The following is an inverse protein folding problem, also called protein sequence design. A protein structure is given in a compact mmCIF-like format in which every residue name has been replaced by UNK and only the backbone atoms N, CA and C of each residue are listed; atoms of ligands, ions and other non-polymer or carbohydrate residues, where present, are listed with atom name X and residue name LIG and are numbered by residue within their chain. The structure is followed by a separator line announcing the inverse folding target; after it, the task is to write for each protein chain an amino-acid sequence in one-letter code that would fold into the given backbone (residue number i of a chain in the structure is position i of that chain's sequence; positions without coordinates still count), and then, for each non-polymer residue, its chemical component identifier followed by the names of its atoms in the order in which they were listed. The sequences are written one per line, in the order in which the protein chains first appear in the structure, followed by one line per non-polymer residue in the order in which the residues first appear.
data_IF_805800065949
#
_entry.id   IF_805800065949
#
_cell.length_a   1.000
_cell.length_b   1.000
_cell.length_c   1.000
_cell.angle_alpha   90.00
_cell.angle_beta   90.00
_cell.angle_gamma   90.00
#
_symmetry.space_group_name_H-M   'P 1'
#
loop_
_entity.id
_entity.type
_entity.pdbx_description
1 polymer ?
#
# COMPACT_ATOMS: atom_id res chain seq x y z
N UNK A 1 6.45 -2.53 9.44
CA UNK A 1 5.82 -2.86 9.00
C UNK A 1 5.06 -1.57 8.14
N UNK A 2 4.97 -1.86 6.67
CA UNK A 2 4.48 -1.03 5.47
C UNK A 2 2.49 -1.22 5.53
N UNK A 3 1.83 0.26 5.71
CA UNK A 3 0.56 0.27 5.79
C UNK A 3 0.41 1.60 4.26
N UNK A 4 -0.16 0.99 3.76
CA UNK A 4 -0.95 2.18 2.51
C UNK A 4 -2.12 1.79 2.20
N UNK A 5 -3.04 2.80 2.18
CA UNK A 5 -4.72 3.13 1.63
C UNK A 5 -4.89 3.90 0.46
N UNK A 6 -5.07 3.91 -0.56
CA UNK A 6 -5.83 4.14 -1.78
C UNK A 6 -7.28 4.63 -1.09
N UNK A 7 -7.73 5.67 -0.81
CA UNK A 7 -8.97 5.59 0.01
C UNK A 7 -10.15 7.19 -0.52
N UNK A 8 -11.05 7.28 -0.40
CA UNK A 8 -11.50 7.96 -0.66
C UNK A 8 -11.83 9.50 0.03
N UNK A 9 -11.72 10.88 -0.15
CA UNK A 9 -11.44 12.03 0.75
C UNK A 9 -12.65 12.49 1.59
N UNK A 10 -13.94 12.17 0.88
CA UNK A 10 -15.56 12.25 1.17
C UNK A 10 -15.78 10.64 1.45
N UNK A 11 -16.87 10.63 2.28
CA UNK A 11 -17.70 9.30 2.59
C UNK A 11 -18.65 8.94 0.99
N UNK A 12 -18.43 8.05 0.29
CA UNK A 12 -19.49 7.20 -0.45
C UNK A 12 -19.35 6.16 -0.24
N UNK A 13 -21.25 5.98 -0.09
CA UNK A 13 -21.82 4.66 0.03
C UNK A 13 -21.18 4.89 1.41
N UNK A 14 -22.41 3.18 2.28
CA UNK A 14 -22.41 2.98 3.45
C UNK A 14 -21.05 2.51 3.97
N UNK A 15 -19.81 2.22 2.81
CA UNK A 15 -19.14 1.35 2.98
C UNK A 15 -17.47 2.30 3.35
N UNK A 16 -17.77 3.29 3.33
CA UNK A 16 -16.80 4.71 2.99
C UNK A 16 -15.48 4.36 2.10
N UNK A 17 -15.88 4.17 0.39
CA UNK A 17 -15.25 3.58 -0.35
C UNK A 17 -15.99 4.07 -1.58
N UNK A 18 -14.42 4.19 -2.79
CA UNK A 18 -14.95 4.04 -3.62
C UNK A 18 -13.74 4.15 -4.33
N UNK A 19 -13.95 3.31 -5.52
CA UNK A 19 -13.06 2.74 -6.60
C UNK A 19 -11.84 4.10 -7.43
N UNK A 20 -10.66 4.24 -6.68
CA UNK A 20 -10.06 5.07 -7.28
C UNK A 20 -8.87 4.86 -8.25
N UNK A 21 -8.57 3.42 -7.98
CA UNK A 21 -7.72 3.24 -9.08
C UNK A 21 -8.42 1.43 -9.58
N UNK A 22 -7.94 0.45 -9.97
CA UNK A 22 -7.93 -0.82 -10.63
C UNK A 22 -8.97 -1.75 -10.01
N UNK A 23 -10.57 -2.13 -10.39
CA UNK A 23 -11.08 -2.47 -9.51
C UNK A 23 -10.84 -3.80 -9.41
N UNK A 24 -10.56 -4.83 -10.46
CA UNK A 24 -9.85 -6.27 -10.27
C UNK A 24 -8.48 -6.29 -9.65
N UNK A 25 -7.79 -4.93 -9.85
CA UNK A 25 -6.40 -4.93 -8.83
C UNK A 25 -6.43 -5.52 -7.25
N UNK A 26 -7.49 -4.38 -6.78
CA UNK A 26 -8.39 -4.02 -5.41
C UNK A 26 -8.55 -6.03 -5.10
N UNK A 27 -9.63 -6.61 -5.92
CA UNK A 27 -10.45 -7.65 -5.73
C UNK A 27 -9.29 -8.52 -5.26
N UNK A 28 -7.94 -8.51 -6.25
CA UNK A 28 -7.54 -9.11 -6.50
C UNK A 28 -6.37 -9.53 -5.36
N UNK A 29 -5.99 -8.42 -4.89
CA UNK A 29 -5.19 -8.06 -3.47
C UNK A 29 -6.10 -8.98 -2.53
N UNK A 30 -7.68 -9.01 -2.26
CA UNK A 30 -7.76 -8.86 -0.97
C UNK A 30 -8.30 -10.93 -1.11
N UNK A 31 -7.86 -11.31 -1.75
CA UNK A 31 -7.98 -12.85 -2.33
C UNK A 31 -6.72 -13.72 -2.37
N UNK A 32 -5.59 -13.31 -3.30
CA UNK A 32 -4.77 -13.48 -3.19
C UNK A 32 -3.89 -13.83 -1.84
N UNK A 33 -2.73 -14.76 -1.60
CA UNK A 33 -1.55 -14.73 -0.40
C UNK A 33 -0.91 -13.45 -0.50
N UNK A 34 -0.26 -13.27 0.70
CA UNK A 34 0.67 -11.84 0.73
C UNK A 34 1.99 -12.63 1.50
N UNK A 35 2.82 -12.26 0.85
CA UNK A 35 4.79 -13.10 1.31
C UNK A 35 4.80 -11.70 2.11
N UNK A 36 4.94 -12.36 3.18
CA UNK A 36 5.46 -11.75 5.01
C UNK A 36 6.70 -12.59 5.10
N UNK A 37 7.34 -11.66 6.26
CA UNK A 37 8.44 -12.29 7.13
C UNK A 37 7.93 -12.59 8.39
N UNK A 38 8.15 -13.54 8.96
CA UNK A 38 8.08 -14.28 10.33
C UNK A 38 8.72 -15.00 10.85
N UNK A 39 9.13 -15.02 12.03
CA UNK A 39 10.63 -15.45 12.75
C UNK A 39 11.84 -15.07 11.77
N UNK A 40 12.16 -14.23 11.01
CA UNK A 40 13.30 -14.07 10.06
C UNK A 40 13.51 -14.81 8.85
N UNK A 41 12.04 -15.66 8.50
CA UNK A 41 12.06 -16.69 6.99
C UNK A 41 10.83 -16.01 6.27
N UNK A 42 11.02 -15.99 5.10
CA UNK A 42 9.81 -15.66 4.34
C UNK A 42 8.93 -16.41 4.27
N UNK A 43 7.43 -16.40 4.22
CA UNK A 43 5.92 -17.10 4.56
C UNK A 43 5.60 -16.49 3.61
N UNK A 44 4.50 -17.86 3.19
CA UNK A 44 2.70 -17.04 2.95
C UNK A 44 1.58 -17.05 4.02
N UNK A 45 1.24 -15.94 3.74
CA UNK A 45 -0.11 -15.45 4.50
C UNK A 45 -1.51 -15.13 3.74
N UNK A 46 -2.35 -16.20 4.14
CA UNK A 46 -3.84 -15.74 3.18
C UNK A 46 -4.03 -14.21 3.50
N UNK A 47 -4.38 -13.53 2.24
CA UNK A 47 -5.20 -12.27 2.48
C UNK A 47 -6.06 -12.10 3.62
N UNK A 48 -5.98 -11.10 4.14
CA UNK A 48 -7.43 -10.90 5.23
C UNK A 48 -7.17 -11.52 6.53
N UNK A 49 -5.99 -12.00 6.67
CA UNK A 49 -5.60 -12.76 8.19
C UNK A 49 -4.88 -11.86 9.23
N UNK A 50 -5.00 -11.18 9.06
CA UNK A 50 -4.10 -10.45 10.27
C UNK A 50 -4.65 -8.82 10.11
N UNK A 51 -5.76 -8.64 10.48
CA UNK A 51 -6.29 -7.13 10.90
C UNK A 51 -6.07 -6.70 12.14
N UNK A 52 -5.59 -5.47 11.90
CA UNK A 52 -5.49 -4.41 13.25
C UNK A 52 -6.08 -3.19 13.16
N UNK A 53 -6.25 -2.88 13.76
CA UNK A 53 -6.75 -1.05 13.94
C UNK A 53 -5.65 -0.26 14.60
N UNK A 54 -6.08 0.91 13.49
CA UNK A 54 -4.34 1.89 13.66
C UNK A 54 -5.22 3.37 13.78
N UNK A 55 -4.20 3.93 14.65
CA UNK A 55 -4.88 5.24 14.36
C UNK A 55 -3.10 6.54 13.75
N UNK A 56 -3.82 7.13 12.81
CA UNK A 56 -3.26 8.04 12.06
C UNK A 56 -3.80 9.07 11.61
N UNK A 57 -2.61 10.49 12.30
CA UNK A 57 -3.35 11.53 12.14
C UNK A 57 -4.83 11.83 12.93
N UNK A 58 -4.86 11.21 13.56
CA UNK A 58 -6.09 11.90 14.72
C UNK A 58 -7.15 11.24 13.91
N UNK A 59 -7.11 10.22 12.83
CA UNK A 59 -8.21 9.03 12.55
C UNK A 59 -8.00 7.48 12.54
N UNK A 60 -9.15 7.15 13.21
CA UNK A 60 -8.96 5.21 13.00
C UNK A 60 -9.17 4.83 11.79
N UNK A 61 -8.14 4.08 11.71
CA UNK A 61 -8.27 2.86 10.17
C UNK A 61 -8.23 1.67 10.90
N UNK A 62 -8.69 0.72 9.49
CA UNK A 62 -8.19 -0.99 9.91
C UNK A 62 -7.40 -1.22 8.88
N UNK A 63 -6.41 -1.62 8.84
CA UNK A 63 -5.19 -2.46 8.10
C UNK A 63 -5.45 -4.02 8.63
N UNK A 64 -5.46 -4.39 6.72
CA UNK A 64 -5.43 -6.13 6.87
C UNK A 64 -4.25 -6.54 5.94
N UNK A 65 -3.86 -8.02 5.95
CA UNK A 65 -2.82 -8.63 4.58
C UNK A 65 -3.20 -8.24 3.76
N UNK A 66 -2.73 -7.83 2.33
CA UNK A 66 -3.17 -8.32 0.85
C UNK A 66 -1.54 -8.01 0.38
N UNK A 67 -2.40 -8.83 -1.24
CA UNK A 67 -0.96 -9.31 -1.87
C UNK A 67 -0.31 -8.28 -2.36
N UNK A 68 0.41 -8.12 -3.42
CA UNK A 68 1.47 -7.43 -4.03
C UNK A 68 1.86 -5.93 -3.09
N UNK A 69 1.76 -5.31 -2.48
CA UNK A 69 2.24 -4.19 -1.68
C UNK A 69 3.74 -4.27 -1.33
N UNK A 70 4.06 -5.51 -1.15
CA UNK A 70 5.53 -5.70 -0.26
C UNK A 70 7.23 -5.47 -1.29
N UNK A 71 6.60 -5.33 -2.60
CA UNK A 71 7.54 -6.06 -4.02
C UNK A 71 8.88 -6.74 -3.17
N UNK A 72 9.83 -6.28 -3.29
CA UNK A 72 11.18 -7.00 -2.84
C UNK A 72 11.28 -7.23 -1.32
N UNK A 73 11.03 -6.57 -0.90
CA UNK A 73 10.92 -6.17 0.51
C UNK A 73 11.37 -7.49 1.09
N UNK A 74 10.76 -8.28 1.10
CA UNK A 74 10.30 -9.23 1.53
C UNK A 74 12.00 -10.22 1.49
N UNK A 75 12.55 -10.32 0.43
CA UNK A 75 13.43 -11.11 -0.38
C UNK A 75 14.60 -10.00 0.38
N UNK A 76 14.72 -8.93 0.48
CA UNK A 76 15.96 -8.24 1.43
C UNK A 76 15.93 -8.05 2.58
N UNK A 77 14.78 -8.44 2.97
CA UNK A 77 14.90 -8.46 4.96
C UNK A 77 14.89 -10.16 5.39
N UNK A 78 14.82 -10.72 4.35
CA UNK A 78 15.18 -11.90 4.77
C UNK A 78 16.32 -12.25 6.18
N UNK A 79 16.29 -12.90 7.02
CA UNK A 79 17.22 -13.00 8.07
C UNK A 79 17.76 -12.24 8.79
N UNK A 80 17.42 -10.60 8.56
CA UNK A 80 17.52 -9.49 8.81
C UNK A 80 16.46 -8.91 9.76
N UNK A 81 15.52 -9.03 9.26
CA UNK A 81 13.72 -8.35 10.33
C UNK A 81 13.03 -9.92 10.93
N UNK A 82 12.96 -9.79 12.08
CA UNK A 82 12.16 -11.01 12.96
C UNK A 82 10.36 -10.87 12.02
N UNK A 83 10.15 -9.70 11.87
CA UNK A 83 8.87 -9.54 10.93
C UNK A 83 9.03 -8.35 10.15
N UNK A 84 8.31 -8.33 8.80
CA UNK A 84 7.95 -7.83 7.95
C UNK A 84 6.27 -8.01 7.19
N UNK A 85 5.44 -7.36 7.24
CA UNK A 85 4.39 -7.12 6.58
C UNK A 85 3.97 -5.63 5.52
N UNK A 86 3.71 -6.22 4.58
CA UNK A 86 2.51 -4.99 3.96
C UNK A 86 1.06 -4.83 4.60
N UNK A 87 0.36 -4.43 4.88
CA UNK A 87 -0.88 -4.13 4.66
C UNK A 87 -1.74 -3.41 3.61
N UNK A 88 -2.46 -3.36 3.94
CA UNK A 88 -3.41 -2.17 2.96
C UNK A 88 -4.69 -1.62 4.14
N UNK A 89 -4.90 -0.29 3.90
CA UNK A 89 -5.06 0.41 4.88
C UNK A 89 -6.15 0.82 4.72
N UNK A 90 -7.76 0.90 5.21
CA UNK A 90 -9.09 1.20 4.78
C UNK A 90 -9.85 1.99 6.13
N UNK A 91 -10.55 2.72 6.04
CA UNK A 91 -12.20 3.08 7.03
C UNK A 91 -12.91 1.75 7.46
N UNK A 92 -13.00 2.05 8.72
CA UNK A 92 -13.35 0.97 10.07
C UNK A 92 -14.41 0.60 9.19
N UNK A 93 -14.63 -0.77 9.27
CA UNK A 93 -15.87 -1.97 8.48
C UNK A 93 -15.88 -2.25 7.33
N UNK A 94 -14.66 -1.73 6.42
CA UNK A 94 -14.68 -1.93 4.92
C UNK A 94 -14.18 -3.70 5.06
N UNK A 95 -13.58 -3.64 5.76
CA UNK A 95 -13.43 -5.62 5.49
C UNK A 95 -14.23 -6.29 5.72
N UNK A 96 -14.98 -6.07 7.03
CA UNK A 96 -16.10 -6.59 7.43
C UNK A 96 -17.22 -7.29 6.42
N UNK A 97 -17.23 -6.04 5.44
CA UNK A 97 -18.18 -5.31 4.21
C UNK A 97 -17.49 -6.71 2.93
N UNK A 98 -16.41 -6.71 3.27
CA UNK A 98 -15.52 -7.01 2.00
C UNK A 98 -15.81 -8.43 2.06
N UNK A 99 -15.48 -9.40 3.26
CA UNK A 99 -15.37 -10.55 4.23
C UNK A 99 -16.75 -11.28 3.84
N UNK A 100 -17.99 -10.30 4.03
CA UNK A 100 -19.31 -10.48 4.08
C UNK A 100 -19.80 -11.13 2.69
N UNK A 101 -19.10 -10.31 1.55
CA UNK A 101 -19.04 -10.60 -0.03
C UNK A 101 -18.50 -12.19 -0.52
N UNK A 102 -17.01 -12.00 -0.13
CA UNK A 102 -16.18 -13.47 0.06
C UNK A 102 -17.30 -14.63 0.40
N UNK A 103 -17.66 -14.70 1.51
CA UNK A 103 -17.66 -15.84 1.86
C UNK A 103 -19.10 -16.57 1.40
N UNK A 104 -19.96 -15.52 0.39
CA UNK A 104 -21.36 -15.82 -0.16
C UNK A 104 -20.51 -16.52 -1.93
N UNK A 105 -19.25 -16.07 -2.06
CA UNK A 105 -18.78 -16.48 -3.75
C UNK A 105 -18.23 -17.85 -3.50
N UNK A 106 -18.40 -18.59 -4.87
CA UNK A 106 -17.81 -19.50 -5.22
C UNK A 106 -16.16 -19.47 -4.90
N UNK A 107 -15.24 -20.29 -4.81
CA UNK A 107 -13.73 -20.14 -4.03
C UNK A 107 -13.02 -20.99 -5.04
N UNK A 108 -12.99 -20.46 -6.54
CA UNK A 108 -12.65 -20.80 -7.45
C UNK A 108 -11.41 -19.58 -8.35
N UNK A 109 -10.52 -19.94 -9.03
CA UNK A 109 -9.86 -18.94 -9.98
C UNK A 109 -10.31 -17.42 -10.37
N UNK A 110 -11.79 -17.83 -10.22
CA UNK A 110 -12.71 -16.59 -11.16
C UNK A 110 -12.96 -15.84 -9.58
N UNK A 111 -12.72 -15.70 -8.48
CA UNK A 111 -12.97 -15.35 -7.54
C UNK A 111 -12.67 -13.82 -7.49
N UNK A 112 -11.62 -13.00 -7.96
CA UNK A 112 -11.22 -11.91 -7.38
C UNK A 112 -12.04 -11.50 -8.25
N UNK A 113 -13.11 -12.01 -9.74
CA UNK A 113 -13.65 -10.65 -11.09
C UNK A 113 -14.89 -11.30 -10.25
N UNK A 114 -15.43 -11.78 -9.59
CA UNK A 114 -16.88 -12.27 -9.12
C UNK A 114 -16.82 -10.95 -7.94
N UNK A 115 -15.76 -10.88 -6.91
CA UNK A 115 -15.79 -10.11 -5.78
C UNK A 115 -15.19 -8.59 -6.64
N UNK A 116 -14.94 -8.37 -7.36
CA UNK A 116 -14.47 -6.71 -8.47
C UNK A 116 -16.09 -6.48 -8.27
N UNK A 117 -17.00 -7.73 -9.56
CA UNK A 117 -18.40 -7.31 -9.88
C UNK A 117 -19.25 -7.27 -8.89
N UNK A 118 -19.51 -7.97 -7.69
CA UNK A 118 -20.36 -7.50 -6.40
C UNK A 118 -19.60 -6.14 -5.72
N UNK A 119 -18.77 -6.19 -5.46
CA UNK A 119 -17.98 -4.47 -5.15
C UNK A 119 -18.31 -3.37 -6.10
N UNK A 120 -17.77 -3.54 -7.43
CA UNK A 120 -18.45 -2.83 -8.17
C UNK A 120 -20.55 -2.22 -8.25
N UNK A 121 -21.05 -2.85 -8.27
CA UNK A 121 -22.42 -2.96 -7.83
C UNK A 121 -22.78 -1.94 -6.43
N UNK A 122 -22.01 -2.38 -5.72
CA UNK A 122 -22.42 -1.28 -4.33
C UNK A 122 -21.66 -0.26 -4.05
N UNK A 123 -20.43 0.13 -4.77
CA UNK A 123 -19.50 1.63 -4.62
C UNK A 123 -19.36 2.08 -5.84
N UNK A 124 -19.33 3.57 -6.13
CA UNK A 124 -18.58 3.81 -7.34
C UNK A 124 -17.38 3.91 -7.64
N UNK A 125 -17.21 4.48 -8.56
CA UNK A 125 -15.69 4.65 -9.15
C UNK A 125 -15.54 6.49 -8.90
N UNK A 126 -14.49 7.02 -7.77
CA UNK A 126 -14.47 7.93 -7.88
C UNK A 126 -13.14 8.82 -8.16
N UNK A 127 -13.07 10.36 -7.98
CA UNK A 127 -11.41 11.01 -8.47
C UNK A 127 -11.45 11.84 -7.47
N UNK A 128 -11.98 12.21 -5.74
CA UNK A 128 -11.74 12.63 -5.01
C UNK A 128 -10.80 11.41 -4.12
N UNK A 129 -9.90 11.07 -4.10
CA UNK A 129 -8.89 10.25 -3.66
C UNK A 129 -7.68 10.71 -2.16
N UNK A 130 -7.42 10.35 -1.61
CA UNK A 130 -6.36 10.32 -0.71
C UNK A 130 -5.23 9.35 -0.63
N UNK A 131 -3.80 9.26 -0.91
CA UNK A 131 -3.09 8.31 -0.30
C UNK A 131 -2.84 8.14 0.64
N UNK A 132 -2.55 7.55 1.95
CA UNK A 132 -1.87 7.59 2.92
C UNK A 132 -1.05 6.71 3.06
N UNK A 133 0.19 6.75 3.10
CA UNK A 133 1.01 5.68 3.46
C UNK A 133 1.80 6.19 4.95
N UNK A 134 2.05 4.75 5.84
CA UNK A 134 2.44 4.81 7.12
C UNK A 134 3.42 3.72 6.78
N UNK A 135 4.72 4.05 7.30
CA UNK A 135 6.04 3.19 7.60
C UNK A 135 6.36 2.77 9.21
N UNK A 136 6.37 2.12 9.57
CA UNK A 136 7.05 1.71 11.26
C UNK A 136 8.26 0.73 11.32
N UNK A 137 9.12 0.94 11.88
CA UNK A 137 9.93 0.16 12.46
C UNK A 137 10.71 0.21 13.58
N UNK A 138 10.09 -0.92 13.82
CA UNK A 138 10.38 -1.32 15.53
C UNK A 138 11.77 -2.55 15.89
N UNK A 139 13.07 -2.16 16.72
CA UNK A 139 14.43 -2.37 16.85
C UNK A 139 15.70 -2.08 17.68
N UNK A 140 16.79 -2.30 17.72
CA UNK A 140 17.62 -2.15 18.48
C UNK A 140 18.67 -1.53 17.74
N UNK A 141 18.79 -0.31 18.12
CA UNK A 141 20.25 0.37 17.69
C UNK A 141 21.54 -0.41 18.18
N UNK A 142 23.04 -0.01 17.53
CA UNK A 142 24.01 -0.59 17.64
C UNK A 142 24.48 -0.70 19.09
N UNK A 143 23.89 0.14 20.31
CA UNK A 143 23.61 -0.01 21.74
C UNK A 143 22.82 -0.67 22.52
N UNK A 144 22.45 -1.35 21.60
CA UNK A 144 20.94 -2.47 22.15
C UNK A 144 20.21 -1.64 22.95
N UNK A 145 19.84 -0.04 22.61
CA UNK A 145 18.67 0.32 22.58
C UNK A 145 17.16 0.71 21.76
N UNK A 146 16.62 0.33 22.39
CA UNK A 146 15.33 0.02 21.93
C UNK A 146 14.76 1.33 20.90
N UNK A 147 14.43 1.29 19.56
CA UNK A 147 13.90 2.49 18.44
C UNK A 147 12.71 1.98 17.93
N UNK A 148 12.26 2.87 18.19
CA UNK A 148 11.01 2.56 17.22
C UNK A 148 10.80 4.34 16.30
N UNK A 149 11.04 3.98 15.19
CA UNK A 149 10.70 4.84 13.54
C UNK A 149 9.07 5.37 13.27
N UNK A 150 8.67 5.62 13.22
CA UNK A 150 7.36 5.93 12.27
C UNK A 150 7.75 7.00 11.40
N UNK A 151 6.78 7.04 10.35
CA UNK A 151 6.40 8.24 9.37
C UNK A 151 5.44 7.80 8.14
N UNK A 152 4.32 9.02 8.41
CA UNK A 152 3.33 8.96 7.55
C UNK A 152 2.93 10.14 6.81
N UNK A 153 2.79 9.88 5.18
CA UNK A 153 2.18 10.86 4.04
C UNK A 153 0.89 11.05 3.81
N UNK A 154 0.13 12.06 4.09
CA UNK A 154 -0.81 11.83 3.58
C UNK A 154 -1.25 13.00 1.94
N UNK A 155 -1.10 12.13 0.97
CA UNK A 155 -1.40 12.73 -0.39
C UNK A 155 -2.45 12.55 -0.85
N UNK A 156 -2.37 14.27 -1.05
CA UNK A 156 -3.88 14.87 -1.66
C UNK A 156 -4.02 14.69 -3.44
N UNK A 157 -4.82 14.95 -4.07
CA UNK A 157 -4.38 15.17 -5.50
C UNK A 157 -3.63 16.57 -5.64
N UNK A 158 -2.78 16.58 -6.45
CA UNK A 158 -1.96 18.07 -7.18
C UNK A 158 -2.92 18.60 -8.29
N UNK A 159 -2.27 19.78 -8.48
CA UNK A 159 -2.30 21.04 -9.49
C UNK A 159 -0.86 20.75 -10.17
N UNK A 160 -0.63 20.45 -11.20
CA UNK A 160 0.48 20.55 -11.84
C UNK A 160 0.50 21.18 -13.16
N UNK A 161 1.01 22.17 -13.63
CA UNK A 161 0.52 22.28 -14.94
C UNK A 161 -0.86 22.83 -15.73
N UNK A 162 -1.55 23.34 -14.56
CA UNK A 162 -2.89 23.58 -14.70
C UNK A 162 -4.27 22.46 -14.93
N UNK A 163 -3.60 21.14 -14.85
CA UNK A 163 -4.20 19.27 -14.72
C UNK A 163 -4.22 19.15 -13.33
N UNK A 164 -5.36 19.27 -12.92
CA UNK A 164 -5.74 18.28 -11.73
C UNK A 164 -5.24 16.76 -11.27
N UNK A 165 -4.14 16.23 -11.29
CA UNK A 165 -3.68 14.94 -10.58
C UNK A 165 -4.15 13.98 -9.60
N UNK A 166 -4.86 13.60 -9.37
CA UNK A 166 -5.43 12.30 -8.10
C UNK A 166 -4.15 12.01 -7.77
N UNK A 167 -4.21 11.45 -6.09
CA UNK A 167 -3.29 11.18 -5.56
C UNK A 167 -2.66 9.76 -5.36
N UNK A 168 -3.83 8.94 -6.17
CA UNK A 168 -3.00 7.88 -7.07
C UNK A 168 -2.50 8.02 -8.10
N UNK A 169 -2.56 9.11 -9.10
CA UNK A 169 -1.99 9.38 -10.48
C UNK A 169 -0.83 9.53 -9.63
N UNK A 170 -0.54 10.47 -8.90
CA UNK A 170 1.10 11.29 -8.59
C UNK A 170 1.99 10.63 -7.68
N UNK A 171 1.23 9.60 -6.75
CA UNK A 171 1.92 8.43 -5.99
C UNK A 171 2.35 7.13 -6.90
N UNK A 172 1.72 7.33 -8.08
CA UNK A 172 2.30 6.03 -8.39
C UNK A 172 3.34 6.85 -10.25
N UNK A 173 2.74 7.58 -10.50
CA UNK A 173 3.91 8.30 -11.50
C UNK A 173 5.07 8.73 -11.21
N UNK A 174 5.09 9.52 -9.57
CA UNK A 174 6.26 10.02 -9.38
C UNK A 174 7.42 9.23 -9.30
N UNK A 175 7.42 8.09 -8.15
CA UNK A 175 8.37 7.13 -7.96
C UNK A 175 8.93 6.55 -9.19
N UNK A 176 8.00 6.06 -10.38
CA UNK A 176 8.43 5.82 -12.03
C UNK A 176 9.11 6.72 -12.47
N UNK A 177 8.88 7.78 -12.61
CA UNK A 177 9.64 9.11 -13.09
C UNK A 177 10.98 9.32 -12.64
N UNK A 178 10.64 8.78 -10.95
CA UNK A 178 12.07 9.31 -10.11
C UNK A 178 13.22 7.95 -10.53
N UNK A 179 12.71 7.27 -10.86
CA UNK A 179 13.61 6.01 -10.91
C UNK A 179 14.28 5.64 -12.39
N UNK A 180 13.05 6.12 -13.48
CA UNK A 180 13.75 6.49 -15.05
C UNK A 180 14.75 7.85 -14.96
N UNK A 181 14.78 8.38 -14.31
CA UNK A 181 15.33 9.86 -13.81
C UNK A 181 17.07 9.24 -13.11
N UNK A 182 16.68 8.18 -12.43
CA UNK A 182 18.42 7.56 -11.53
C UNK A 182 18.82 6.38 -12.02
N UNK A 183 18.27 5.62 -13.51
CA UNK A 183 18.71 5.07 -14.57
C UNK A 183 19.58 5.81 -15.67
N UNK A 184 18.52 7.11 -15.98
CA UNK A 184 19.32 7.87 -17.07
C UNK A 184 20.40 9.00 -16.81
N UNK A 185 20.68 8.79 -15.64
CA UNK A 185 21.64 9.96 -14.93
C UNK A 185 23.00 9.52 -14.11
N UNK A 186 22.19 8.03 -13.69
CA UNK A 186 23.43 6.97 -12.89
C UNK A 186 23.80 6.07 -13.53
N UNK A 187 25.04 5.64 -12.81
CA UNK A 187 25.88 4.74 -13.13
C UNK A 187 25.04 3.29 -13.01
N UNK A 188 23.93 2.89 -12.78
CA UNK A 188 22.83 1.69 -12.71
C UNK A 188 22.95 1.04 -14.34
N UNK A 189 23.32 -0.37 -13.85
CA UNK A 189 23.21 -1.32 -15.45
C UNK A 189 22.36 -2.14 -14.89
N UNK A 190 21.63 -2.89 -15.92
CA UNK A 190 21.24 -3.83 -15.49
C UNK A 190 19.86 -4.25 -14.57
N UNK A 191 19.30 -5.16 -13.84
CA UNK A 191 17.95 -5.12 -13.50
C UNK A 191 18.37 -4.79 -11.93
N UNK A 192 17.89 -3.88 -11.60
CA UNK A 192 18.07 -3.03 -10.32
C UNK A 192 16.75 -3.34 -9.37
N UNK A 193 17.17 -3.57 -8.40
CA UNK A 193 15.57 -3.73 -7.10
C UNK A 193 15.11 -2.49 -6.53
N UNK A 194 13.95 -2.14 -6.22
CA UNK A 194 13.65 -1.10 -5.30
C UNK A 194 14.83 -1.50 -3.91
N UNK A 195 15.10 -2.32 -3.42
CA UNK A 195 15.75 -2.44 -2.04
C UNK A 195 17.38 -1.60 -2.48
N UNK A 196 17.68 -2.13 -3.63
CA UNK A 196 19.00 -1.59 -4.82
C UNK A 196 18.93 -0.07 -4.19
N UNK A 197 18.12 0.72 -4.31
CA UNK A 197 17.89 1.93 -4.76
C UNK A 197 17.90 3.31 -3.36
N UNK A 198 19.05 3.56 -3.25
CA UNK A 198 19.49 4.32 -1.90
C UNK A 198 18.14 5.50 -1.49
N UNK A 199 17.43 5.01 -0.31
CA UNK A 199 15.98 6.17 -0.15
C UNK A 199 16.41 7.53 0.07
N UNK A 200 17.72 8.05 0.57
CA UNK A 200 17.74 9.17 1.06
C UNK A 200 17.96 10.18 -0.99
N UNK A 201 18.56 9.77 -1.50
CA UNK A 201 18.49 10.06 -2.75
C UNK A 201 17.23 9.96 -3.63
N UNK A 202 16.57 8.47 -3.60
CA UNK A 202 15.07 8.82 -4.11
C UNK A 202 14.28 9.41 -3.41
N UNK A 203 13.88 9.97 -2.07
CA UNK A 203 13.05 10.34 -1.90
C UNK A 203 13.41 12.06 -1.80
N UNK A 204 14.84 12.50 -1.90
CA UNK A 204 15.25 14.26 -2.44
C UNK A 204 15.11 14.04 -3.83
N UNK A 205 14.51 13.48 -5.00
CA UNK A 205 14.25 13.44 -6.38
C UNK A 205 13.12 14.40 -6.63
N UNK A 206 13.71 15.25 -7.45
CA UNK A 206 12.95 16.18 -8.16
C UNK A 206 11.06 15.80 -8.22
N UNK A 207 10.58 14.20 -8.89
CA UNK A 207 9.77 13.64 -8.94
C UNK A 207 8.95 13.31 -7.73
N UNK A 208 9.74 12.57 -6.95
CA UNK A 208 9.38 12.57 -5.29
C UNK A 208 8.93 13.24 -4.09
N UNK A 209 9.87 13.75 -4.21
CA UNK A 209 9.92 15.47 -3.11
C UNK A 209 8.65 16.05 -3.19
N UNK A 210 8.19 16.30 -4.05
CA UNK A 210 6.80 16.87 -4.39
C UNK A 210 5.38 16.41 -4.56
N UNK A 211 5.35 14.82 -3.95
CA UNK A 211 4.30 14.02 -3.46
C UNK A 211 4.41 13.60 -2.16
N UNK A 212 5.91 13.24 -1.77
CA UNK A 212 5.80 13.14 -0.04
C UNK A 212 6.76 14.22 0.68
N UNK A 213 5.64 15.19 1.11
CA UNK A 213 5.92 16.31 2.17
C UNK A 213 5.58 15.87 3.47
#
# INVERSE_FOLDING_TARGET
GMKVGALTAHAHSPHFYGFTWSPIGVATEYVKNSRVIRNFTITERPALSSRETIVIGARTYEADLTSGGAADLPAYFEGKARELDYKTLRYVGHYHWVESIIRKLPKDTDLPHRLQDEMLQAVPSVEDDLVLVHASVDGFDARGRRRMLEKAYFVEPLEINGHSLRAIQTTTAAPLCQSAMLLLTGNLKGVVLQSQIEPKTFLAGNFVSRVYQ
#
